data_IF_857596526696
#
_entry.id   IF_857596526696
#
_cell.length_a   1.000
_cell.length_b   1.000
_cell.length_c   1.000
_cell.angle_alpha   90.00
_cell.angle_beta   90.00
_cell.angle_gamma   90.00
#
_symmetry.space_group_name_H-M   'P 1'
#
loop_
_entity.id
_entity.type
_entity.pdbx_description
1 polymer ?
#
# COMPACT_ATOMS: atom_id res chain seq x y z
N UNK A 1 28.72 37.72 -4.78
CA UNK A 1 27.41 37.94 -5.12
C UNK A 1 26.92 36.44 -5.28
N UNK A 2 27.74 35.32 -5.21
CA UNK A 2 26.87 33.75 -5.30
C UNK A 2 26.51 32.98 -4.55
N UNK A 3 26.68 33.46 -3.23
CA UNK A 3 26.49 32.87 -2.02
C UNK A 3 25.08 33.31 -1.36
N UNK A 4 24.67 34.22 -1.64
CA UNK A 4 23.04 34.61 -1.50
C UNK A 4 21.99 33.66 -1.65
N UNK A 5 21.77 33.22 -3.29
CA UNK A 5 21.29 32.76 -4.01
C UNK A 5 21.15 31.42 -3.33
N UNK A 6 21.95 30.51 -3.35
CA UNK A 6 22.19 29.09 -1.96
C UNK A 6 21.39 29.07 -0.86
N UNK A 7 21.77 29.99 -0.25
CA UNK A 7 20.77 30.38 1.28
C UNK A 7 19.33 30.66 0.88
N UNK A 8 19.09 31.35 0.44
CA UNK A 8 17.06 31.17 -0.40
C UNK A 8 16.69 29.78 -0.77
N UNK A 9 17.46 29.13 -1.10
CA UNK A 9 16.71 28.01 -1.69
C UNK A 9 16.87 27.10 -1.01
N UNK A 10 18.18 26.75 -0.08
CA UNK A 10 17.36 25.79 1.46
C UNK A 10 16.57 26.29 1.97
N UNK A 11 16.24 28.02 2.18
CA UNK A 11 15.05 28.03 2.88
C UNK A 11 14.08 27.66 2.46
N UNK A 12 13.24 27.74 1.10
CA UNK A 12 12.22 27.70 0.88
C UNK A 12 12.00 25.92 0.86
N UNK A 13 13.10 25.39 0.87
CA UNK A 13 13.13 23.66 0.91
C UNK A 13 13.08 23.41 2.23
N UNK A 14 13.46 24.17 3.74
CA UNK A 14 12.84 23.67 4.95
C UNK A 14 11.54 24.31 5.04
N UNK A 15 10.78 24.62 4.40
CA UNK A 15 9.32 25.49 4.96
C UNK A 15 8.47 24.20 4.11
N UNK A 16 8.77 23.98 3.44
CA UNK A 16 7.79 22.86 2.35
C UNK A 16 8.04 20.97 3.04
N UNK A 17 9.18 20.61 4.16
CA UNK A 17 9.82 19.52 4.17
C UNK A 17 9.80 19.55 5.75
N UNK A 18 8.63 19.72 6.19
CA UNK A 18 8.40 19.68 8.20
C UNK A 18 8.72 18.27 9.11
N UNK A 19 9.04 17.31 8.48
CA UNK A 19 10.15 16.25 8.86
C UNK A 19 11.05 15.80 8.46
N UNK A 20 11.67 16.46 7.64
CA UNK A 20 13.38 16.47 6.85
C UNK A 20 13.93 17.20 7.27
N UNK A 21 14.78 17.41 8.11
CA UNK A 21 16.35 18.17 7.99
C UNK A 21 17.14 17.52 6.91
N UNK A 22 17.27 18.52 5.59
CA UNK A 22 18.64 18.11 4.72
C UNK A 22 19.14 19.35 5.05
N UNK A 23 20.19 18.05 5.19
CA UNK A 23 21.97 19.09 6.19
C UNK A 23 22.84 19.05 4.70
N UNK A 24 22.89 18.71 3.72
CA UNK A 24 24.21 18.41 2.91
C UNK A 24 23.50 18.97 1.19
N UNK A 25 24.14 19.01 0.77
CA UNK A 25 23.95 19.30 -0.92
C UNK A 25 24.05 17.84 -1.79
N UNK A 26 24.15 16.78 -1.15
CA UNK A 26 23.81 15.49 -1.24
C UNK A 26 22.30 15.06 -1.08
N UNK A 27 22.24 14.85 -0.06
CA UNK A 27 20.47 14.69 0.66
C UNK A 27 19.53 15.64 -0.32
N UNK A 28 20.23 17.00 -0.45
CA UNK A 28 19.02 17.63 -1.23
C UNK A 28 19.19 16.73 -2.76
N UNK A 29 20.30 16.86 -3.31
CA UNK A 29 20.14 15.90 -4.31
C UNK A 29 19.33 14.35 -4.50
N UNK A 30 19.43 13.87 -3.62
CA UNK A 30 18.91 12.17 -3.57
C UNK A 30 17.45 12.57 -3.28
N UNK A 31 16.80 13.64 -2.79
CA UNK A 31 15.53 14.35 -2.54
C UNK A 31 14.98 14.71 -3.55
N UNK A 32 15.53 15.50 -4.09
CA UNK A 32 15.30 15.73 -5.36
C UNK A 32 15.06 14.97 -6.36
N UNK A 33 15.62 13.89 -5.98
CA UNK A 33 15.59 12.74 -7.19
C UNK A 33 14.80 11.61 -7.27
N UNK A 34 14.23 11.60 -5.58
CA UNK A 34 13.18 10.61 -5.13
C UNK A 34 11.76 11.33 -5.39
N UNK A 35 12.18 12.40 -5.26
CA UNK A 35 10.79 13.62 -5.52
C UNK A 35 10.30 13.38 -7.54
N UNK A 36 11.24 13.88 -7.94
CA UNK A 36 11.28 13.17 -9.40
C UNK A 36 10.42 12.15 -9.86
N UNK A 37 11.03 11.22 -9.36
CA UNK A 37 11.26 9.45 -9.41
C UNK A 37 9.62 9.40 -8.50
N UNK A 38 9.36 10.01 -7.76
CA UNK A 38 7.63 9.92 -7.84
C UNK A 38 7.07 10.45 -8.39
N UNK A 39 7.31 11.84 -8.67
CA UNK A 39 6.29 12.66 -9.93
C UNK A 39 5.87 11.28 -11.16
N UNK A 40 7.03 10.98 -11.61
CA UNK A 40 7.27 10.11 -12.82
C UNK A 40 5.83 9.02 -12.22
N UNK A 41 6.03 8.28 -11.03
CA UNK A 41 5.11 7.28 -10.57
C UNK A 41 3.82 7.36 -10.09
N UNK A 42 3.42 8.79 -9.85
CA UNK A 42 2.39 9.35 -9.88
C UNK A 42 1.66 8.97 -11.23
N UNK A 43 2.21 9.76 -12.67
CA UNK A 43 1.81 9.80 -13.85
C UNK A 43 1.69 8.10 -14.69
N UNK A 44 2.26 7.35 -13.76
CA UNK A 44 2.50 6.24 -14.46
C UNK A 44 1.76 5.00 -13.89
N UNK A 45 0.88 5.57 -12.14
CA UNK A 45 0.29 4.51 -11.86
C UNK A 45 -0.75 3.97 -12.24
N UNK A 46 -0.37 2.58 -12.33
CA UNK A 46 -1.38 1.28 -12.64
C UNK A 46 -1.89 0.60 -11.49
N UNK A 47 -2.87 0.80 -11.48
CA UNK A 47 -3.71 0.44 -10.06
C UNK A 47 -3.46 -1.40 -10.46
N UNK A 48 -3.58 -2.15 -11.53
CA UNK A 48 -3.09 -3.89 -11.60
C UNK A 48 -1.95 -3.77 -11.55
N UNK A 49 -0.87 -2.90 -11.98
CA UNK A 49 0.39 -3.37 -11.80
C UNK A 49 1.25 -3.46 -10.35
N UNK A 50 0.24 -2.91 -8.98
CA UNK A 50 0.42 -2.87 -8.05
C UNK A 50 -0.49 -4.03 -7.71
N UNK A 51 -1.65 -4.34 -7.70
CA UNK A 51 -2.47 -5.49 -6.92
C UNK A 51 -1.48 -6.84 -7.12
N UNK A 52 -0.40 -6.77 -8.79
CA UNK A 52 -0.03 -7.63 -8.64
C UNK A 52 1.63 -8.03 -8.30
N UNK A 53 1.93 -6.91 -7.87
CA UNK A 53 3.46 -6.79 -7.06
C UNK A 53 3.28 -6.92 -5.21
N UNK A 54 1.52 -6.38 -5.16
CA UNK A 54 1.19 -6.93 -3.50
C UNK A 54 1.00 -8.71 -3.40
N UNK A 55 0.21 -9.13 -4.16
CA UNK A 55 0.27 -10.70 -4.44
C UNK A 55 1.58 -11.46 -4.96
N UNK A 56 2.58 -10.69 -5.31
CA UNK A 56 3.78 -11.43 -5.50
C UNK A 56 4.58 -11.31 -4.38
N UNK A 57 4.37 -10.33 -3.58
CA UNK A 57 5.05 -10.12 -2.35
C UNK A 57 4.57 -11.09 -1.22
N UNK A 58 2.99 -10.85 -0.99
CA UNK A 58 2.37 -11.45 -0.06
C UNK A 58 2.53 -13.12 -0.48
N UNK A 59 3.15 -13.96 -1.26
CA UNK A 59 3.22 -15.06 -1.81
C UNK A 59 4.70 -15.33 -1.60
N UNK A 60 5.44 -14.63 -1.76
CA UNK A 60 7.41 -14.84 -1.12
C UNK A 60 6.80 -15.12 0.17
N UNK A 61 6.29 -13.87 0.95
CA UNK A 61 6.21 -13.96 2.16
C UNK A 61 5.65 -15.20 3.04
N UNK A 62 4.59 -15.87 2.06
CA UNK A 62 4.04 -17.22 2.46
C UNK A 62 5.01 -18.31 2.30
N UNK A 63 5.60 -18.48 1.08
CA UNK A 63 6.40 -19.38 1.05
C UNK A 63 7.41 -19.63 1.72
N UNK A 64 8.14 -18.24 2.23
CA UNK A 64 9.42 -17.70 2.88
C UNK A 64 8.77 -18.83 4.62
N UNK A 65 7.96 -18.62 4.52
CA UNK A 65 6.93 -18.92 6.38
C UNK A 65 6.46 -20.47 6.45
N UNK A 66 7.00 -21.19 4.79
CA UNK A 66 6.47 -22.88 4.65
C UNK A 66 4.62 -22.92 4.66
N UNK A 67 4.57 -21.91 4.06
CA UNK A 67 2.63 -21.50 3.26
C UNK A 67 2.33 -21.36 2.00
N UNK A 68 1.13 -22.42 1.59
CA UNK A 68 1.28 -22.63 -0.12
C UNK A 68 0.77 -20.92 -0.14
N UNK A 69 1.18 -20.26 -1.75
CA UNK A 69 1.34 -19.32 -2.17
C UNK A 69 -0.63 -19.09 -2.48
N UNK A 70 -1.20 -18.00 -2.44
CA UNK A 70 -2.52 -17.37 -2.56
C UNK A 70 -2.88 -17.68 -3.98
N UNK A 71 -4.26 -17.77 -4.37
CA UNK A 71 -4.59 -17.38 -5.95
C UNK A 71 -5.34 -16.01 -6.02
N UNK A 72 -5.19 -15.27 -6.42
CA UNK A 72 -6.29 -14.05 -6.69
C UNK A 72 -7.38 -14.30 -7.55
N UNK A 73 -8.21 -13.97 -7.03
CA UNK A 73 -9.59 -13.96 -7.86
C UNK A 73 -10.72 -12.48 -7.55
N UNK A 74 -11.12 -12.25 -8.97
CA UNK A 74 -12.31 -11.71 -9.22
C UNK A 74 -12.88 -10.98 -8.38
N UNK A 75 -13.77 -12.09 -7.79
CA UNK A 75 -14.88 -11.63 -6.46
C UNK A 75 -14.19 -11.43 -5.03
N UNK A 76 -13.18 -12.00 -4.74
CA UNK A 76 -12.43 -11.44 -3.55
C UNK A 76 -12.09 -10.36 -3.88
N UNK A 77 -11.38 -9.75 -4.82
CA UNK A 77 -10.86 -8.32 -5.24
C UNK A 77 -12.28 -7.45 -5.25
N UNK A 78 -13.41 -7.93 -5.67
CA UNK A 78 -14.58 -6.79 -5.41
C UNK A 78 -14.81 -6.71 -3.82
N UNK A 79 -14.50 -7.81 -2.89
CA UNK A 79 -15.12 -7.29 -2.03
C UNK A 79 -13.76 -7.03 -0.72
N UNK A 80 -12.76 -6.98 -1.09
CA UNK A 80 -11.65 -6.02 -1.03
C UNK A 80 -12.04 -4.49 -1.02
N UNK A 81 -12.24 -4.39 -2.49
CA UNK A 81 -13.26 -2.83 -3.43
C UNK A 81 -13.79 -2.23 -2.72
N UNK A 82 -15.19 -3.17 -1.52
CA UNK A 82 -15.77 -2.83 -1.19
C UNK A 82 -15.35 -1.69 0.28
N UNK A 83 -14.52 -2.37 0.97
CA UNK A 83 -13.46 -1.84 2.31
C UNK A 83 -12.67 -0.72 1.86
N UNK A 84 -12.03 -0.90 0.75
CA UNK A 84 -11.25 0.27 0.20
C UNK A 84 -12.03 1.30 -0.28
N UNK A 85 -13.35 1.05 -0.99
CA UNK A 85 -13.88 2.16 -0.78
C UNK A 85 -14.53 3.11 -0.08
N UNK A 86 -15.00 2.21 0.96
CA UNK A 86 -15.27 2.55 2.69
C UNK A 86 -14.04 3.48 3.21
N UNK A 87 -13.09 2.74 3.25
CA UNK A 87 -11.68 3.93 4.09
C UNK A 87 -11.17 5.06 3.01
N UNK A 88 -11.06 5.50 2.20
CA UNK A 88 -10.78 6.38 1.11
C UNK A 88 -12.04 7.18 1.07
N UNK A 89 -13.36 6.82 1.21
CA UNK A 89 -14.35 7.47 1.58
C UNK A 89 -14.37 9.25 2.93
N UNK A 90 -14.20 7.55 4.18
CA UNK A 90 -14.06 8.34 5.43
C UNK A 90 -12.60 8.92 5.62
N UNK A 91 -11.44 8.31 4.85
CA UNK A 91 -10.35 8.71 5.32
C UNK A 91 -10.20 8.10 6.53
N UNK A 92 -10.70 6.73 6.95
CA UNK A 92 -9.76 6.47 7.62
C UNK A 92 -9.57 4.18 7.50
N UNK A 93 -8.43 3.98 8.25
CA UNK A 93 -8.39 2.61 8.64
C UNK A 93 -9.21 2.17 9.21
N UNK A 94 -10.58 1.74 8.73
CA UNK A 94 -11.51 0.86 10.02
C UNK A 94 -11.41 -0.28 9.02
N UNK A 95 -11.28 -0.82 10.21
CA UNK A 95 -11.61 -2.84 10.14
C UNK A 95 -12.45 -2.86 10.45
N UNK A 96 -13.79 -2.19 11.22
CA UNK A 96 -14.69 -2.11 12.05
C UNK A 96 -16.11 -2.44 11.37
N UNK A 97 -15.94 -2.10 9.98
CA UNK A 97 -16.95 -1.58 9.11
C UNK A 97 -17.93 -2.43 9.09
N UNK A 98 -17.80 -3.37 8.44
CA UNK A 98 -18.66 -4.57 8.21
C UNK A 98 -17.46 -6.25 7.92
N UNK A 99 -18.33 -7.30 8.74
CA UNK A 99 -17.80 -8.11 8.60
C UNK A 99 -16.71 -8.30 6.82
N UNK A 100 -16.27 -9.08 6.50
CA UNK A 100 -15.47 -9.61 4.87
C UNK A 100 -16.48 -10.56 5.03
N UNK A 101 -17.04 -11.61 5.66
CA UNK A 101 -18.09 -12.37 5.26
C UNK A 101 -18.95 -11.65 4.72
N UNK A 102 -19.91 -11.12 5.10
CA UNK A 102 -21.02 -10.41 5.18
C UNK A 102 -21.25 -9.89 3.35
N UNK A 103 -19.73 -9.02 3.17
CA UNK A 103 -19.40 -8.40 2.02
C UNK A 103 -19.09 -9.46 0.86
N UNK A 104 -18.41 -10.22 1.53
CA UNK A 104 -18.68 -11.64 0.47
C UNK A 104 -19.86 -12.59 -0.07
N UNK A 105 -20.56 -12.52 0.76
CA UNK A 105 -22.07 -12.98 0.10
C UNK A 105 -22.41 -11.91 -0.73
N UNK A 106 -22.02 -10.93 -0.89
CA UNK A 106 -22.87 -10.30 -2.22
C UNK A 106 -21.94 -10.28 -3.56
N UNK A 107 -21.01 -11.18 -3.81
CA UNK A 107 -20.05 -11.33 -4.59
C UNK A 107 -20.20 -13.27 -4.44
N UNK A 108 -21.54 -13.95 -3.92
CA UNK A 108 -21.36 -15.30 -3.89
C UNK A 108 -20.51 -15.72 -2.84
N UNK A 109 -19.36 -15.03 -2.12
CA UNK A 109 -18.20 -16.01 -1.35
C UNK A 109 -18.53 -16.03 -0.11
N UNK A 110 -18.64 -17.23 0.22
CA UNK A 110 -19.05 -17.64 1.51
C UNK A 110 -17.93 -18.29 2.43
N UNK A 111 -16.78 -18.37 1.96
CA UNK A 111 -15.51 -18.79 2.86
C UNK A 111 -14.47 -17.51 2.96
N UNK A 112 -14.55 -16.25 3.12
CA UNK A 112 -13.91 -15.19 3.31
C UNK A 112 -13.93 -15.16 4.84
N UNK A 113 -13.03 -15.27 5.68
CA UNK A 113 -12.34 -14.97 7.00
C UNK A 113 -11.77 -14.16 7.37
N UNK A 114 -10.83 -13.65 6.51
CA UNK A 114 -9.65 -13.05 6.65
C UNK A 114 -9.74 -11.47 5.97
N UNK A 115 -9.21 -10.17 7.04
CA UNK A 115 -8.98 -9.51 6.49
C UNK A 115 -8.01 -8.52 6.82
N UNK A 116 -6.72 -8.02 6.07
CA UNK A 116 -6.06 -6.91 6.56
C UNK A 116 -6.09 -5.49 5.31
N UNK A 117 -5.88 -4.40 6.63
CA UNK A 117 -6.30 -3.02 5.76
C UNK A 117 -4.88 -2.43 6.35
N UNK A 118 -4.06 -1.27 5.10
CA UNK A 118 -2.99 -0.94 5.19
C UNK A 118 -3.78 0.61 5.00
N UNK A 119 -3.02 1.64 5.29
CA UNK A 119 -2.75 2.93 4.63
C UNK A 119 -1.59 3.15 4.30
N UNK A 120 -1.62 4.05 3.20
CA UNK A 120 -0.20 3.80 2.44
C UNK A 120 -0.08 6.15 1.97
N UNK A 121 0.47 6.13 1.87
CA UNK A 121 1.26 7.48 1.39
C UNK A 121 1.78 7.15 -0.09
N UNK A 122 1.57 7.81 -1.12
CA UNK A 122 2.31 7.56 -2.44
C UNK A 122 3.72 7.67 -2.31
N UNK A 123 4.28 8.51 -0.87
CA UNK A 123 5.61 8.39 -1.27
C UNK A 123 6.45 7.39 -0.47
N UNK A 124 5.78 6.08 0.22
CA UNK A 124 5.86 5.16 0.44
C UNK A 124 6.15 4.10 -0.66
N UNK A 125 5.39 4.30 -1.84
CA UNK A 125 5.71 3.24 -2.97
C UNK A 125 6.97 3.76 -3.48
N UNK A 126 7.95 2.62 -2.84
CA UNK A 126 9.17 2.92 -3.64
C UNK A 126 9.51 1.98 -4.68
N UNK A 127 10.47 2.32 -6.08
CA UNK A 127 10.94 1.52 -7.17
C UNK A 127 12.23 0.46 -6.62
N UNK A 128 11.81 -0.82 -6.28
CA UNK A 128 12.83 -1.17 -6.26
C UNK A 128 12.93 -2.40 -7.07
N UNK A 129 14.14 -2.27 -8.03
CA UNK A 129 14.57 -2.74 -9.13
C UNK A 129 13.73 -3.03 -10.51
N UNK A 130 12.57 -1.89 -10.54
CA UNK A 130 11.53 -1.98 -11.26
C UNK A 130 10.36 -2.47 -11.34
N UNK A 131 10.33 -3.04 -9.45
CA UNK A 131 8.98 -3.55 -8.83
C UNK A 131 8.70 -2.42 -8.40
N UNK A 132 7.82 -1.74 -8.40
CA UNK A 132 6.91 -1.48 -7.20
C UNK A 132 7.20 -1.52 -5.76
N UNK A 133 7.97 -1.45 -5.29
CA UNK A 133 8.07 -2.06 -3.83
C UNK A 133 6.81 -0.98 -2.99
N UNK A 134 6.16 -2.38 -2.12
CA UNK A 134 5.17 -1.85 -1.64
C UNK A 134 5.21 -2.12 -0.20
N UNK A 135 6.04 -0.72 0.32
CA UNK A 135 5.77 -0.75 1.83
C UNK A 135 4.89 -0.97 2.41
N UNK A 136 3.56 -0.49 1.95
CA UNK A 136 2.08 -1.25 2.71
C UNK A 136 2.29 -2.68 3.20
N UNK A 137 2.63 -3.55 2.25
CA UNK A 137 2.91 -5.28 2.72
C UNK A 137 4.14 -5.23 3.54
N UNK A 138 5.25 -4.57 3.42
CA UNK A 138 6.11 -4.97 4.32
C UNK A 138 5.58 -4.38 5.88
N UNK A 139 5.25 -3.18 5.60
CA UNK A 139 4.38 -2.87 7.49
C UNK A 139 3.21 -3.93 7.64
N UNK A 140 2.47 -4.20 6.80
CA UNK A 140 1.48 -5.38 7.64
C UNK A 140 2.22 -6.97 7.48
N UNK A 141 3.71 -7.25 7.19
CA UNK A 141 3.93 -8.02 7.86
C UNK A 141 5.05 -7.86 8.63
N UNK A 142 5.51 -6.08 9.40
CA UNK A 142 6.36 -6.39 10.62
C UNK A 142 5.06 -6.35 11.41
N UNK A 143 3.71 -6.17 11.58
CA UNK A 143 2.62 -6.08 12.48
C UNK A 143 2.87 -7.19 12.84
N UNK A 144 2.49 -8.08 13.80
CA UNK A 144 1.94 -9.53 14.32
C UNK A 144 0.71 -9.93 14.22
N UNK A 145 -0.33 -9.15 14.69
CA UNK A 145 -1.48 -9.41 13.93
C UNK A 145 -2.22 -9.63 12.59
N UNK A 146 -1.50 -8.49 11.40
CA UNK A 146 -1.51 -9.49 10.24
C UNK A 146 -0.86 -10.48 9.57
N UNK A 147 0.49 -10.00 10.02
CA UNK A 147 1.33 -10.96 9.89
C UNK A 147 0.78 -12.29 10.69
N UNK A 148 0.41 -12.96 11.06
CA UNK A 148 -0.33 -13.58 11.44
C UNK A 148 -1.76 -14.78 10.71
N UNK A 149 -2.48 -13.20 9.79
CA UNK A 149 -3.11 -13.17 9.01
C UNK A 149 -2.86 -14.16 7.97
N UNK A 150 -1.99 -13.15 6.98
CA UNK A 150 -1.12 -13.35 6.37
C UNK A 150 -0.73 -14.72 5.70
N UNK A 151 0.36 -15.23 6.64
CA UNK A 151 0.46 -16.73 6.43
C UNK A 151 -0.03 -17.65 7.00
N UNK A 152 -1.54 -17.68 7.28
CA UNK A 152 -2.31 -18.99 7.70
C UNK A 152 -2.44 -19.83 7.13
N UNK A 153 -2.23 -20.85 7.23
CA UNK A 153 -2.24 -21.82 6.47
C UNK A 153 -3.30 -22.32 5.55
N UNK A 154 -4.82 -22.06 6.26
CA UNK A 154 -5.87 -22.28 5.69
C UNK A 154 -6.56 -21.62 4.69
N UNK A 155 -5.88 -20.49 4.47
CA UNK A 155 -6.02 -19.57 3.06
C UNK A 155 -5.80 -19.93 2.45
N UNK A 156 -6.20 -20.19 0.83
CA UNK A 156 -6.14 -20.82 -0.37
C UNK A 156 -6.31 -19.75 -1.21
N UNK A 157 -6.99 -18.55 -1.33
CA UNK A 157 -7.49 -17.57 -2.08
C UNK A 157 -7.40 -16.18 -1.52
N UNK A 158 -7.32 -15.08 -2.27
CA UNK A 158 -6.93 -13.90 -1.84
C UNK A 158 -7.80 -12.46 -2.87
N UNK A 159 -8.34 -11.84 -2.65
CA UNK A 159 -9.08 -10.53 -3.27
C UNK A 159 -7.59 -9.31 -2.21
N UNK A 160 -7.49 -8.33 -3.70
CA UNK A 160 -6.65 -7.28 -2.96
C UNK A 160 -6.92 -5.79 -4.40
N UNK A 161 -7.57 -4.94 -3.11
CA UNK A 161 -8.19 -3.83 -3.39
C UNK A 161 -6.65 -2.41 -3.21
N UNK A 162 -6.60 -1.76 -3.84
CA UNK A 162 -5.60 -0.28 -3.94
C UNK A 162 -6.82 0.99 -3.80
N UNK A 163 -7.33 1.64 -3.27
CA UNK A 163 -8.21 3.27 -3.63
C UNK A 163 -7.28 4.30 -3.18
N UNK A 164 -7.20 4.96 -3.90
CA UNK A 164 -6.77 6.43 -3.20
C UNK A 164 -7.98 7.51 -2.23
N UNK A 165 -7.69 7.93 -1.33
CA UNK A 165 -8.35 8.73 -0.84
C UNK A 165 -8.94 9.84 -1.11
N UNK A 166 -10.11 10.06 -1.06
CA UNK A 166 -11.17 11.54 -1.46
C UNK A 166 -10.86 12.69 -0.75
N UNK A 167 -9.80 12.55 0.17
CA UNK A 167 -10.05 13.67 1.14
C UNK A 167 -8.32 14.32 0.53
N UNK A 168 -7.41 13.41 0.70
CA UNK A 168 -5.84 13.25 0.56
C UNK A 168 -5.41 12.53 -0.72
N UNK A 169 -4.46 13.18 -1.88
CA UNK A 169 -4.70 12.77 -3.10
C UNK A 169 -3.33 12.08 -2.38
N UNK A 170 -2.38 11.77 -1.48
CA UNK A 170 -1.50 11.58 -1.35
C UNK A 170 -1.64 10.10 -0.50
N UNK A 171 -2.84 9.56 -0.04
CA UNK A 171 -3.20 8.83 0.64
C UNK A 171 -3.84 7.64 0.01
N UNK A 172 -3.63 6.59 0.04
CA UNK A 172 -4.13 5.21 -0.41
C UNK A 172 -4.28 4.35 0.96
N UNK A 173 -5.17 3.37 0.15
CA UNK A 173 -5.78 2.35 1.28
C UNK A 173 -6.13 1.21 0.44
N UNK A 174 -4.79 0.03 1.12
CA UNK A 174 -5.17 -1.31 0.60
C UNK A 174 -5.66 -2.06 1.37
N UNK A 175 -6.52 -2.82 0.70
CA UNK A 175 -7.13 -4.00 1.44
C UNK A 175 -7.00 -5.76 1.01
N UNK A 176 -6.47 -6.57 1.59
CA UNK A 176 -6.44 -7.76 1.35
C UNK A 176 -7.54 -8.71 2.00
N UNK A 177 -8.84 -9.54 1.67
CA UNK A 177 -9.17 -10.33 1.78
C UNK A 177 -8.53 -11.97 1.77
N UNK A 178 -8.79 -12.84 2.62
CA UNK A 178 -8.90 -13.74 2.58
C UNK A 178 -9.81 -15.13 2.43
N UNK A 179 -9.78 -16.21 1.79
CA UNK A 179 -10.99 -17.28 1.95
C UNK A 179 -9.98 -18.55 2.11
N UNK A 180 -10.63 -18.93 2.32
CA UNK A 180 -10.45 -20.71 2.86
C UNK A 180 -10.81 -21.74 1.66
N UNK A 181 -11.39 -21.45 0.69
CA UNK A 181 -12.15 -22.22 -0.51
C UNK A 181 -11.95 -21.20 -2.00
#
# INVERSE_FOLDING_TARGET
MKNSIFILTLFLATNLLGQYKITSASELREFNKRKQMNDVLKSNFNGDNYVDSVLILLNEYRVENGVKPLELTENLSKVAKLQSQYCATHDQQDESLSDPYLRGLKFNERDVLGEVVAECSIDMLSIKNKTVSVSPVDNLIASSAHSSIMKDAKYVRCGISLIQSKKDPNRYYTVIVFSVK
#
